data_IF_064896180739
#
_entry.id   IF_064896180739
#
_cell.length_a   1.000
_cell.length_b   1.000
_cell.length_c   1.000
_cell.angle_alpha   90.00
_cell.angle_beta   90.00
_cell.angle_gamma   90.00
#
_symmetry.space_group_name_H-M   'P 1'
#
loop_
_entity.id
_entity.type
_entity.pdbx_description
1 polymer ?
#
# COMPACT_ATOMS: atom_id res chain seq x y z
N UNK A 1 -16.69 -25.58 6.38
CA UNK A 1 -15.31 -24.55 6.76
C UNK A 1 -14.25 -24.17 6.26
N UNK A 2 -14.23 -24.35 4.51
CA UNK A 2 -13.65 -23.67 4.11
C UNK A 2 -13.34 -21.82 3.70
N UNK A 3 -14.77 -21.28 3.63
CA UNK A 3 -15.21 -20.41 3.23
C UNK A 3 -14.70 -19.31 4.27
N UNK A 4 -14.59 -19.40 5.38
CA UNK A 4 -13.97 -18.12 6.51
C UNK A 4 -12.83 -17.69 6.24
N UNK A 5 -11.73 -18.53 5.82
CA UNK A 5 -10.60 -18.66 5.63
C UNK A 5 -10.24 -17.90 4.46
N UNK A 6 -10.72 -18.14 3.18
CA UNK A 6 -10.73 -17.58 2.32
C UNK A 6 -10.60 -16.56 1.89
N UNK A 7 -11.99 -15.70 2.91
CA UNK A 7 -12.69 -14.05 2.45
C UNK A 7 -11.64 -13.59 2.82
N UNK A 8 -10.59 -13.52 3.92
CA UNK A 8 -9.57 -12.61 4.13
C UNK A 8 -8.40 -12.71 3.39
N UNK A 9 -8.03 -13.74 3.36
CA UNK A 9 -7.30 -13.94 1.68
C UNK A 9 -7.36 -12.88 0.71
N UNK A 10 -8.77 -13.85 -0.15
CA UNK A 10 -9.32 -12.61 -1.05
C UNK A 10 -9.34 -11.24 -1.06
N UNK A 11 -9.60 -10.84 0.05
CA UNK A 11 -9.88 -9.24 0.35
C UNK A 11 -8.07 -8.98 0.35
N UNK A 12 -7.02 -9.30 1.15
CA UNK A 12 -5.71 -9.12 0.68
C UNK A 12 -5.49 -9.08 -0.41
N UNK A 13 -5.78 -10.28 -1.61
CA UNK A 13 -5.39 -10.23 -2.57
C UNK A 13 -5.55 -9.41 -3.55
N UNK A 14 -6.96 -8.75 -3.83
CA UNK A 14 -7.88 -8.24 -4.34
C UNK A 14 -7.05 -6.75 -3.86
N UNK A 15 -6.87 -6.57 -2.71
CA UNK A 15 -6.26 -4.99 -2.53
C UNK A 15 -5.03 -5.07 -2.81
N UNK A 16 -4.00 -6.15 -2.91
CA UNK A 16 -2.86 -5.88 -3.56
C UNK A 16 -2.96 -5.86 -5.30
N UNK A 17 -3.46 -6.48 -5.78
CA UNK A 17 -3.64 -6.24 -7.42
C UNK A 17 -4.01 -4.99 -7.45
N UNK A 18 -5.22 -4.25 -6.56
CA UNK A 18 -5.31 -2.56 -7.27
C UNK A 18 -4.43 -2.14 -6.54
N UNK A 19 -3.68 -2.21 -5.46
CA UNK A 19 -2.32 -1.40 -4.77
C UNK A 19 -1.65 -1.69 -6.12
N UNK A 20 -1.07 -2.28 -6.72
CA UNK A 20 -0.36 -3.04 -7.80
C UNK A 20 -0.66 -2.03 -9.41
N UNK A 21 -1.93 -2.10 -9.36
CA UNK A 21 -2.66 -1.22 -10.37
C UNK A 21 -2.64 0.02 -10.72
N UNK A 22 -2.50 0.68 -9.64
CA UNK A 22 -2.87 2.19 -8.99
C UNK A 22 -1.39 3.04 -9.63
N UNK A 23 -0.40 2.71 -9.61
CA UNK A 23 0.63 3.51 -10.21
C UNK A 23 0.86 3.92 -11.62
N UNK A 24 0.28 2.94 -12.35
CA UNK A 24 -0.09 2.71 -13.36
C UNK A 24 -1.57 3.09 -14.71
N UNK A 25 -2.17 3.60 -13.84
CA UNK A 25 -3.44 3.26 -14.23
C UNK A 25 -4.64 4.57 -13.65
N UNK A 26 -4.81 4.63 -12.19
CA UNK A 26 -5.39 5.70 -11.80
C UNK A 26 -5.75 6.02 -10.78
N UNK A 27 -3.98 5.44 -10.33
CA UNK A 27 -3.46 6.54 -9.02
C UNK A 27 -4.39 6.21 -7.20
N UNK A 28 -4.43 7.74 -7.07
CA UNK A 28 -5.26 7.33 -5.93
C UNK A 28 -6.59 7.11 -6.01
N UNK A 29 -7.47 6.82 -7.12
CA UNK A 29 -8.70 6.00 -7.12
C UNK A 29 -8.58 4.44 -6.99
N UNK A 30 -7.32 4.25 -7.26
CA UNK A 30 -7.58 2.50 -6.92
C UNK A 30 -6.68 2.13 -5.66
N UNK A 31 -5.51 3.49 -5.35
CA UNK A 31 -4.89 2.92 -4.40
C UNK A 31 -5.92 3.25 -2.82
N UNK A 32 -6.84 4.26 -3.03
CA UNK A 32 -7.66 4.26 -1.96
C UNK A 32 -8.83 2.85 -1.47
N UNK A 33 -9.37 2.40 -2.08
CA UNK A 33 -10.26 0.89 -2.03
C UNK A 33 -8.98 -0.39 -1.78
N UNK A 34 -7.75 -0.34 -2.29
CA UNK A 34 -7.12 -0.99 -2.08
C UNK A 34 -6.48 -1.18 -0.50
N UNK A 35 -6.56 -0.09 -0.32
CA UNK A 35 -5.69 0.44 1.46
C UNK A 35 -7.08 -0.20 2.24
N UNK A 36 -7.99 0.53 1.79
CA UNK A 36 -9.51 -0.03 2.64
C UNK A 36 -9.64 -1.30 2.46
N UNK A 37 -8.78 -2.29 1.69
CA UNK A 37 -9.06 -3.51 2.21
C UNK A 37 -7.81 -4.31 2.77
N UNK A 38 -6.56 -3.45 2.74
CA UNK A 38 -6.02 -3.41 3.58
C UNK A 38 -6.35 -3.36 5.24
N UNK A 39 -6.64 -2.33 5.45
CA UNK A 39 -7.27 -2.14 7.22
C UNK A 39 -8.73 -3.18 7.33
N UNK A 40 -9.21 -3.88 5.81
CA UNK A 40 -9.96 -5.06 6.64
C UNK A 40 -9.32 -6.30 7.05
N UNK A 41 -8.22 -6.07 6.65
CA UNK A 41 -7.39 -7.71 7.11
C UNK A 41 -5.92 -7.18 7.96
N UNK A 42 -5.87 -6.03 8.19
CA UNK A 42 -4.82 -5.71 8.78
C UNK A 42 -4.12 -6.26 9.94
N UNK A 43 -4.97 -6.65 10.99
CA UNK A 43 -4.60 -7.31 12.09
C UNK A 43 -4.34 -8.90 11.50
N UNK A 44 -4.54 -9.73 10.47
CA UNK A 44 -4.07 -10.67 9.88
C UNK A 44 -2.72 -10.57 9.14
N UNK A 45 -1.90 -11.36 9.61
CA UNK A 45 -0.64 -11.65 9.17
C UNK A 45 -0.48 -12.00 7.56
N UNK A 46 -1.18 -12.81 7.24
CA UNK A 46 -1.16 -13.71 5.94
C UNK A 46 -1.67 -13.18 4.69
N UNK A 47 -2.83 -12.48 5.62
CA UNK A 47 -3.76 -11.55 3.81
C UNK A 47 -2.77 -10.22 3.56
N UNK A 48 -2.85 -9.51 5.12
CA UNK A 48 -1.76 -8.46 4.85
C UNK A 48 -0.17 -8.83 3.92
N UNK A 49 0.64 -9.72 4.12
CA UNK A 49 1.38 -10.35 3.22
C UNK A 49 1.36 -10.49 2.10
N UNK A 50 0.06 -11.12 1.95
CA UNK A 50 -0.44 -11.75 0.27
C UNK A 50 -1.17 -10.19 -0.39
N UNK A 51 -1.40 -9.24 -0.11
CA UNK A 51 -1.30 -7.47 0.09
C UNK A 51 -0.42 -7.36 -0.71
N UNK A 52 0.82 -7.22 0.01
CA UNK A 52 2.11 -6.61 -0.12
C UNK A 52 2.73 -7.60 -1.31
N UNK A 53 2.77 -8.49 -1.47
CA UNK A 53 3.43 -9.34 -2.12
C UNK A 53 2.88 -9.19 -3.28
N UNK A 54 1.57 -9.00 -4.02
CA UNK A 54 0.77 -8.96 -4.84
C UNK A 54 0.80 -7.51 -5.51
N UNK A 55 0.98 -6.26 -4.70
CA UNK A 55 1.10 -5.51 -4.88
C UNK A 55 2.43 -4.80 -5.80
N UNK A 56 3.59 -5.36 -5.28
CA UNK A 56 4.89 -5.02 -5.81
C UNK A 56 4.80 -6.21 -6.53
N UNK A 57 4.55 -7.60 -6.73
CA UNK A 57 4.56 -8.28 -8.11
C UNK A 57 3.72 -7.32 -9.30
N UNK A 58 3.06 -6.64 -8.91
CA UNK A 58 1.46 -6.17 -10.15
C UNK A 58 2.64 -4.95 -10.33
N UNK A 59 2.81 -3.90 -9.68
CA UNK A 59 3.32 -2.75 -10.24
C UNK A 59 4.79 -2.88 -10.63
N UNK A 60 5.51 -3.96 -9.70
CA UNK A 60 7.30 -3.92 -10.44
C UNK A 60 7.59 -4.90 -11.62
N UNK A 61 6.22 -5.35 -12.17
CA UNK A 61 6.23 -6.15 -13.67
C UNK A 61 7.52 -6.11 -14.96
N UNK A 62 7.72 -4.57 -14.42
CA UNK A 62 8.50 -3.95 -15.81
C UNK A 62 9.91 -4.63 -15.70
N UNK A 63 10.44 -5.00 -14.19
CA UNK A 63 11.95 -5.41 -14.02
C UNK A 63 11.98 -6.75 -14.43
N UNK A 64 11.02 -7.05 -15.19
CA UNK A 64 11.25 -7.99 -16.09
C UNK A 64 11.55 -8.16 -17.09
N UNK A 65 11.26 -6.73 -18.45
CA UNK A 65 12.14 -6.21 -18.99
C UNK A 65 12.97 -5.29 -18.85
N UNK A 66 14.19 -5.87 -17.85
CA UNK A 66 15.20 -5.06 -17.75
C UNK A 66 16.20 -6.30 -18.81
N UNK A 67 15.53 -7.69 -18.67
CA UNK A 67 16.28 -8.73 -19.65
C UNK A 67 16.13 -7.65 -22.03
N UNK A 68 17.01 -8.08 -21.92
CA UNK A 68 18.23 -8.63 -21.51
C UNK A 68 19.33 -8.23 -21.16
N UNK A 69 20.23 -7.90 -20.06
CA UNK A 69 20.92 -7.75 -18.69
C UNK A 69 22.36 -7.55 -19.30
N UNK A 70 22.36 -7.91 -21.11
CA UNK A 70 24.20 -7.76 -21.68
C UNK A 70 24.57 -6.66 -21.39
N UNK A 71 23.79 -5.14 -21.53
CA UNK A 71 24.89 -4.57 -21.42
C UNK A 71 25.25 -3.75 -19.66
N UNK A 72 24.94 -4.76 -18.95
CA UNK A 72 25.94 -5.01 -17.74
C UNK A 72 26.94 -6.45 -17.55
N UNK A 73 26.96 -6.90 -19.15
CA UNK A 73 28.00 -8.13 -18.93
C UNK A 73 27.10 -9.39 -18.57
N UNK A 74 25.93 -9.43 -18.12
CA UNK A 74 25.70 -10.76 -18.00
C UNK A 74 24.56 -11.15 -19.19
N UNK A 75 25.04 -13.06 -19.46
CA UNK A 75 24.85 -13.39 -20.66
C UNK A 75 23.40 -13.52 -20.65
N UNK A 76 23.07 -13.73 -22.11
CA UNK A 76 21.15 -13.71 -22.13
C UNK A 76 20.13 -14.22 -21.19
N UNK A 77 20.88 -15.83 -21.31
CA UNK A 77 20.41 -16.71 -20.59
C UNK A 77 20.23 -16.34 -19.60
N UNK A 78 21.09 -16.17 -18.65
CA UNK A 78 21.02 -15.63 -17.63
C UNK A 78 20.54 -14.38 -16.91
N UNK A 79 20.42 -13.66 -17.75
CA UNK A 79 19.41 -12.46 -17.51
C UNK A 79 18.30 -12.61 -16.92
N UNK A 80 17.77 -13.46 -17.38
CA UNK A 80 15.94 -13.77 -17.13
C UNK A 80 16.00 -14.40 -15.65
N UNK A 81 16.90 -15.18 -15.04
CA UNK A 81 16.46 -15.44 -14.21
C UNK A 81 16.94 -14.82 -12.94
N UNK A 82 17.80 -13.71 -13.43
CA UNK A 82 18.48 -12.33 -12.63
C UNK A 82 17.21 -11.53 -12.43
N UNK A 83 16.53 -11.22 -13.50
CA UNK A 83 15.19 -10.31 -13.22
C UNK A 83 14.70 -10.81 -12.44
N UNK A 84 13.87 -11.87 -12.98
CA UNK A 84 12.90 -12.42 -12.18
C UNK A 84 13.20 -12.70 -10.67
N UNK A 85 14.41 -13.14 -9.94
CA UNK A 85 15.13 -13.20 -8.90
C UNK A 85 15.25 -11.66 -7.92
N UNK A 86 15.67 -10.25 -9.17
CA UNK A 86 15.27 -9.29 -8.36
C UNK A 86 13.69 -8.68 -8.17
N UNK A 87 12.49 -9.11 -9.37
CA UNK A 87 11.50 -8.84 -8.82
C UNK A 87 10.20 -9.84 -7.65
N UNK A 88 10.66 -11.26 -7.77
CA UNK A 88 10.45 -11.69 -6.12
C UNK A 88 10.97 -11.70 -5.16
N UNK A 89 12.10 -10.77 -4.94
CA UNK A 89 12.70 -10.64 -3.98
C UNK A 89 12.52 -9.09 -3.21
N UNK A 90 11.86 -8.14 -4.11
CA UNK A 90 11.16 -7.12 -3.90
C UNK A 90 10.05 -7.26 -3.69
N UNK A 91 8.99 -8.03 -4.23
CA UNK A 91 7.86 -8.51 -3.92
C UNK A 91 7.76 -9.61 -2.44
N UNK A 92 8.81 -10.00 -1.70
CA UNK A 92 9.13 -11.32 -0.99
C UNK A 92 9.29 -9.65 0.04
N UNK A 93 10.45 -8.92 0.18
CA UNK A 93 10.72 -7.82 0.82
C UNK A 93 9.32 -7.22 1.00
N UNK A 94 8.08 -6.53 0.41
CA UNK A 94 7.01 -5.96 0.70
C UNK A 94 6.01 -6.59 1.66
N UNK A 95 6.01 -8.28 0.95
CA UNK A 95 4.91 -9.33 2.23
C UNK A 95 5.81 -9.09 3.63
N UNK A 96 7.26 -9.30 3.51
CA UNK A 96 7.57 -9.07 4.70
C UNK A 96 7.57 -7.71 5.93
N UNK A 97 7.25 -7.00 4.97
CA UNK A 97 7.34 -5.49 5.58
C UNK A 97 5.51 -5.39 6.26
N UNK A 98 4.66 -6.17 5.21
CA UNK A 98 3.59 -6.11 5.76
C UNK A 98 3.06 -7.01 6.98
N UNK A 99 4.06 -8.22 7.02
CA UNK A 99 3.65 -8.78 7.70
C UNK A 99 4.20 -8.41 9.08
N UNK A 100 5.75 -7.80 9.28
CA UNK A 100 5.82 -7.16 10.45
C UNK A 100 4.77 -5.79 10.72
N UNK A 101 4.27 -5.09 10.24
CA UNK A 101 3.34 -4.18 10.04
C UNK A 101 1.89 -4.45 11.02
N UNK A 102 1.55 -5.67 10.02
CA UNK A 102 0.38 -6.52 10.93
C UNK A 102 0.94 -6.86 12.15
N UNK A 103 1.67 -7.37 12.42
CA UNK A 103 1.99 -8.02 14.00
C UNK A 103 1.45 -6.72 15.25
N UNK A 104 2.35 -5.57 14.59
CA UNK A 104 2.12 -4.08 15.56
C UNK A 104 0.47 -3.84 15.15
N UNK A 105 0.12 -4.13 14.05
CA UNK A 105 -1.37 -3.61 13.98
C UNK A 105 -2.44 -4.58 14.87
N UNK A 106 -1.90 -5.73 15.08
CA UNK A 106 -2.73 -6.80 16.04
C UNK A 106 -2.39 -6.31 17.30
N UNK A 107 -1.23 -5.98 17.86
CA UNK A 107 -0.94 -5.51 19.25
C UNK A 107 -1.90 -4.16 19.30
N UNK A 108 -2.01 -3.75 18.58
CA UNK A 108 -2.62 -2.31 18.70
C UNK A 108 -4.48 -2.04 18.44
N UNK A 109 -4.86 -3.30 18.33
CA UNK A 109 -6.07 -3.68 17.88
C UNK A 109 -6.68 -4.29 19.69
N UNK A 110 -6.78 -3.20 19.81
CA UNK A 110 -7.74 -3.50 21.73
C UNK A 110 -9.25 -3.63 21.46
N UNK A 111 -9.41 -5.52 22.22
CA UNK A 111 -10.57 -5.70 22.21
C UNK A 111 -11.12 -6.64 21.26
N UNK A 112 -12.26 -7.19 21.33
CA UNK A 112 -13.39 -8.05 20.16
C UNK A 112 -14.07 -7.55 19.53
N UNK A 113 -13.85 -6.18 19.71
CA UNK A 113 -14.84 -5.38 18.94
C UNK A 113 -14.17 -4.64 17.26
N UNK A 114 -14.81 -4.98 16.63
CA UNK A 114 -14.74 -4.66 14.96
C UNK A 114 -14.20 -3.55 14.19
N UNK A 115 -13.92 -2.32 15.59
CA UNK A 115 -13.54 -0.81 15.41
C UNK A 115 -12.00 -0.59 15.72
N UNK A 116 -11.31 0.15 15.29
CA UNK A 116 -10.02 0.70 15.35
C UNK A 116 -10.54 1.65 16.09
N UNK A 117 -9.72 2.33 16.60
CA UNK A 117 -9.20 3.43 17.41
C UNK A 117 -8.85 4.30 16.64
N UNK A 118 -8.89 5.65 16.48
CA UNK A 118 -8.42 6.68 16.00
C UNK A 118 -6.67 6.46 16.12
N UNK A 119 -6.48 6.84 17.34
CA UNK A 119 -5.54 6.94 18.04
C UNK A 119 -4.33 5.71 17.15
N UNK A 120 -4.43 3.98 17.43
CA UNK A 120 -4.25 3.22 16.79
C UNK A 120 -3.72 3.53 15.25
N UNK A 121 -4.46 3.65 14.37
CA UNK A 121 -4.54 4.18 12.95
C UNK A 121 -3.60 5.39 12.58
N UNK A 122 -3.70 6.04 13.47
CA UNK A 122 -2.63 7.07 13.53
C UNK A 122 -1.18 6.31 13.71
N UNK A 123 -0.99 5.79 14.89
CA UNK A 123 0.14 5.20 14.90
C UNK A 123 0.82 3.96 13.99
N UNK A 124 -0.47 3.64 13.83
CA UNK A 124 0.26 2.65 12.48
C UNK A 124 0.76 3.28 11.24
N UNK A 125 -0.36 4.62 10.67
CA UNK A 125 0.24 5.11 9.69
C UNK A 125 1.75 5.73 9.89
N UNK A 126 1.58 6.68 11.27
CA UNK A 126 2.99 7.15 11.29
C UNK A 126 4.38 5.73 11.42
N UNK A 127 3.79 5.20 11.84
CA UNK A 127 5.03 3.61 11.80
C UNK A 127 5.45 3.92 10.30
N UNK A 128 4.44 3.65 9.18
CA UNK A 128 4.10 3.36 7.81
C UNK A 128 5.22 4.88 7.53
N UNK A 129 4.62 5.72 7.60
CA UNK A 129 5.31 6.89 6.88
C UNK A 129 7.05 6.63 7.53
N UNK A 130 7.32 6.74 8.69
CA UNK A 130 8.63 5.96 9.44
C UNK A 130 9.42 5.32 8.25
N UNK A 131 8.74 4.44 8.13
CA UNK A 131 9.25 3.16 7.26
C UNK A 131 9.28 3.32 5.68
N UNK A 132 8.92 4.61 4.91
CA UNK A 132 9.23 4.99 3.98
C UNK A 132 10.02 5.55 3.63
N UNK A 133 10.28 6.86 4.87
CA UNK A 133 11.80 7.48 4.97
C UNK A 133 12.85 6.90 5.02
N UNK A 134 12.17 5.56 5.87
CA UNK A 134 13.59 4.46 5.66
C UNK A 134 14.00 4.01 4.22
N UNK A 135 12.84 3.68 3.71
CA UNK A 135 13.07 3.09 2.17
C UNK A 135 13.51 3.93 1.33
N UNK A 136 13.08 5.01 1.47
CA UNK A 136 14.25 6.60 0.83
C UNK A 136 15.44 6.29 0.43
N UNK A 137 15.97 6.22 1.98
CA UNK A 137 17.70 6.02 1.87
C UNK A 137 18.17 4.19 1.36
N UNK A 138 17.46 3.37 1.05
CA UNK A 138 17.50 2.13 0.56
C UNK A 138 17.23 1.82 -1.19
N UNK A 139 17.65 1.06 -1.37
CA UNK A 139 17.39 0.42 -2.63
C UNK A 139 16.03 -0.36 -3.24
N UNK A 140 15.31 -0.20 -1.87
CA UNK A 140 13.94 -0.53 -1.73
C UNK A 140 13.18 0.12 -1.48
N UNK A 141 13.25 1.69 -2.12
CA UNK A 141 12.89 2.85 -1.93
C UNK A 141 11.05 2.63 -3.20
N UNK A 142 10.86 2.13 -3.97
CA UNK A 142 10.23 1.62 -4.53
C UNK A 142 9.04 1.15 -3.84
N UNK A 143 8.99 0.35 -2.70
CA UNK A 143 8.22 -0.01 -2.16
C UNK A 143 7.18 0.75 -1.46
N UNK A 144 7.52 2.18 -1.71
CA UNK A 144 6.32 3.07 -0.62
C UNK A 144 5.27 3.20 -0.94
N UNK A 145 3.97 3.78 -0.85
CA UNK A 145 2.93 4.14 -1.38
C UNK A 145 2.66 5.21 -1.06
N UNK A 146 3.38 6.24 -0.59
CA UNK A 146 3.74 7.87 -1.01
C UNK A 146 3.66 8.08 -2.28
N UNK A 147 4.37 7.09 -3.44
CA UNK A 147 4.60 7.44 -4.71
C UNK A 147 3.52 6.90 -5.64
N UNK A 148 2.38 6.38 -5.47
CA UNK A 148 1.38 5.76 -6.00
C UNK A 148 0.54 7.05 -6.65
N UNK A 149 0.45 8.06 -6.03
CA UNK A 149 0.08 9.07 -6.58
C UNK A 149 0.38 9.80 -7.59
N UNK A 150 1.44 9.32 -7.67
CA UNK A 150 2.36 10.39 -9.23
C UNK A 150 2.34 9.68 -10.57
N UNK A 151 2.57 10.05 -11.42
CA UNK A 151 2.18 11.34 -11.81
C UNK A 151 0.56 11.67 -11.71
N UNK A 152 -0.59 10.95 -11.29
CA UNK A 152 -2.06 11.10 -12.01
C UNK A 152 -2.83 11.90 -11.29
N UNK A 153 -2.10 12.30 -10.33
CA UNK A 153 -2.82 13.30 -9.14
C UNK A 153 -2.05 14.52 -8.77
N UNK A 154 -1.76 15.73 -9.35
CA UNK A 154 -1.62 16.63 -9.27
C UNK A 154 -1.30 17.22 -7.76
N UNK A 155 -3.35 17.68 -7.67
CA UNK A 155 -2.51 18.33 -6.30
C UNK A 155 -2.32 17.71 -4.95
N UNK A 156 -2.48 16.10 -4.97
CA UNK A 156 -1.26 15.51 -3.87
C UNK A 156 0.02 15.44 -4.22
N UNK A 157 0.54 15.50 -5.62
CA UNK A 157 1.59 15.71 -6.00
C UNK A 157 2.36 17.41 -5.15
N UNK A 158 1.43 17.86 -4.94
CA UNK A 158 1.33 19.02 -4.54
C UNK A 158 2.08 19.30 -3.53
N UNK A 159 0.99 18.76 -2.41
CA UNK A 159 1.03 18.28 -0.95
C UNK A 159 2.47 17.62 -0.53
N UNK A 160 3.01 17.02 -1.44
CA UNK A 160 4.16 16.13 -1.41
C UNK A 160 5.34 17.27 -1.00
N UNK A 161 5.41 18.51 -1.87
CA UNK A 161 5.96 19.18 -1.57
C UNK A 161 6.14 20.02 -0.46
N UNK A 162 5.46 19.35 0.95
CA UNK A 162 5.22 20.46 1.79
C UNK A 162 5.47 18.71 3.11
N UNK A 163 4.93 17.39 2.74
CA UNK A 163 5.08 16.62 3.86
C UNK A 163 5.73 15.51 2.89
N UNK A 164 6.51 15.40 2.09
CA UNK A 164 7.31 13.92 1.63
C UNK A 164 6.39 13.09 1.12
N UNK A 165 7.07 12.28 0.64
CA UNK A 165 6.38 10.90 0.44
C UNK A 165 5.88 10.24 1.55
N UNK A 166 6.51 10.19 2.59
CA UNK A 166 6.09 9.31 4.06
C UNK A 166 4.91 9.93 3.90
N UNK A 167 4.78 11.60 4.03
CA UNK A 167 3.38 12.27 4.54
C UNK A 167 2.14 11.61 3.44
N UNK A 168 2.26 11.38 2.60
CA UNK A 168 1.37 11.19 1.26
C UNK A 168 0.63 9.92 1.89
N UNK A 169 2.32 8.63 2.07
CA UNK A 169 1.20 7.56 2.97
C UNK A 169 0.47 7.78 3.93
N UNK A 170 1.19 8.59 5.16
CA UNK A 170 0.00 8.69 5.94
C UNK A 170 -1.45 9.21 5.73
N UNK A 171 -1.52 9.91 5.00
CA UNK A 171 -2.53 10.23 4.34
C UNK A 171 -3.42 9.77 3.97
N UNK A 172 -2.83 9.05 2.84
CA UNK A 172 -3.32 8.03 2.30
C UNK A 172 -4.10 6.40 2.83
N UNK A 173 -3.13 6.43 3.92
CA UNK A 173 -3.18 5.14 4.74
C UNK A 173 -4.50 5.51 6.07
N UNK A 174 -4.75 6.61 6.69
CA UNK A 174 -5.78 7.50 6.98
C UNK A 174 -6.68 7.44 6.07
N UNK A 175 -6.84 7.64 4.74
CA UNK A 175 -7.97 7.93 3.82
C UNK A 175 -8.53 6.38 3.33
N UNK A 176 -7.41 5.73 3.62
CA UNK A 176 -8.06 4.41 3.40
C UNK A 176 -8.76 3.91 4.41
N UNK A 177 -8.01 3.95 5.60
CA UNK A 177 -9.10 3.28 6.79
C UNK A 177 -10.48 4.34 6.71
N UNK A 178 -10.77 5.22 6.84
CA UNK A 178 -11.80 6.27 6.67
C UNK A 178 -13.15 5.67 5.59
N UNK A 179 -12.31 5.37 4.55
CA UNK A 179 -13.14 4.96 3.34
C UNK A 179 -13.36 3.05 3.88
N UNK A 180 -12.93 2.72 4.47
CA UNK A 180 -13.51 1.35 4.83
C UNK A 180 -13.85 1.26 5.99
N UNK A 181 -13.86 1.98 7.15
CA UNK A 181 -15.48 2.77 7.85
C UNK A 181 -16.40 3.56 7.16
N UNK A 182 -16.54 3.68 6.40
CA UNK A 182 -17.52 4.45 5.71
C UNK A 182 -18.29 3.10 5.39
N UNK A 183 -17.62 2.23 4.50
CA UNK A 183 -17.98 0.99 3.96
C UNK A 183 -18.96 -0.59 5.25
N UNK A 184 -18.37 -0.23 6.45
CA UNK A 184 -18.90 -0.52 7.74
C UNK A 184 -19.85 -0.11 8.18
N UNK A 185 -20.13 0.99 8.72
CA UNK A 185 -20.88 2.10 9.40
C UNK A 185 -21.81 2.70 8.18
N UNK A 186 -21.81 2.03 7.02
CA UNK A 186 -22.82 2.10 5.89
C UNK A 186 -23.15 3.87 5.90
N UNK A 187 -21.90 4.22 5.45
CA UNK A 187 -22.24 5.71 4.57
C UNK A 187 -22.40 6.98 5.83
N UNK A 188 -22.35 6.72 6.83
CA UNK A 188 -22.73 7.82 8.28
C UNK A 188 -21.55 9.20 8.36
N UNK A 189 -20.66 8.56 7.97
CA UNK A 189 -19.61 9.45 8.02
C UNK A 189 -18.59 9.93 6.12
N UNK A 190 -19.71 9.68 5.60
CA UNK A 190 -19.48 10.18 3.74
C UNK A 190 -18.73 11.36 3.78
N UNK A 191 -19.88 12.60 4.34
CA UNK A 191 -19.36 13.80 3.93
C UNK A 191 -18.19 14.07 4.72
N UNK A 192 -17.91 13.66 6.14
CA UNK A 192 -16.49 14.54 6.87
C UNK A 192 -15.29 13.69 6.12
N UNK A 193 -15.55 12.64 6.02
CA UNK A 193 -14.20 12.26 4.75
C UNK A 193 -14.22 12.71 3.74
N UNK A 194 -15.14 13.18 2.75
CA UNK A 194 -15.41 13.57 1.21
C UNK A 194 -14.40 15.26 1.05
N UNK A 195 -15.05 15.97 2.91
CA UNK A 195 -14.66 16.90 3.06
C UNK A 195 -12.90 17.55 3.13
N UNK A 196 -12.27 16.21 4.10
CA UNK A 196 -11.21 15.99 3.73
C UNK A 196 -10.25 15.99 2.76
N UNK A 197 -10.92 15.29 2.03
CA UNK A 197 -10.50 14.50 0.72
C UNK A 197 -10.55 16.15 -0.52
N UNK A 198 -11.88 17.00 -0.57
CA UNK A 198 -11.33 17.75 -1.15
C UNK A 198 -10.90 18.79 -0.83
N UNK A 199 -10.42 18.99 0.97
CA UNK A 199 -9.49 20.36 1.32
C UNK A 199 -8.25 20.21 1.08
N UNK A 200 -7.67 18.35 1.10
CA UNK A 200 -6.51 18.26 0.49
C UNK A 200 -6.19 18.46 -0.91
N UNK A 201 -7.10 18.03 -1.54
CA UNK A 201 -7.51 18.57 -3.05
C UNK A 201 -6.68 19.95 -3.23
N UNK A 202 -7.79 20.71 -2.89
CA UNK A 202 -7.62 22.22 -2.95
C UNK A 202 -6.56 22.70 -2.32
N UNK A 203 -6.05 22.50 -1.19
CA UNK A 203 -4.31 22.55 -0.68
C UNK A 203 -3.20 22.55 -1.71
N UNK A 204 -3.45 21.12 -2.61
CA UNK A 204 -3.04 21.23 -3.16
C UNK A 204 -2.16 21.07 -4.65
N UNK A 205 -3.72 21.77 -4.93
CA UNK A 205 -4.08 22.78 -6.65
C UNK A 205 -3.28 24.10 -6.44
#
# INVERSE_FOLDING_TARGET
MGDLRLQPILRGGLGGVLAGLAPASAGPLLMLPALALLWSVADQRRPAGVWGFLAVLVSHRWLLGLHPLTWMGVPALLSLPVAVSLWVLCATAAALLLLLWSVLARRLKTGDGSSWTPGAVLLLALVWAGVELALEGSPLFWIGVGGSVLPLDRPLAGLARWVGSGGLALVQLVWGWGLWQIWCQRGRRLRLWLSTFVLAHAVGA
#
